data_IF_694858523133
#
_entry.id   IF_694858523133
#
_cell.length_a   1.000
_cell.length_b   1.000
_cell.length_c   1.000
_cell.angle_alpha   90.00
_cell.angle_beta   90.00
_cell.angle_gamma   90.00
#
_symmetry.space_group_name_H-M   'P 1'
#
loop_
_entity.id
_entity.type
_entity.pdbx_description
1 polymer ?
#
# COMPACT_ATOMS: atom_id res chain seq x y z
N UNK A 1 -4.16 -58.12 -14.20
CA UNK A 1 -3.15 -57.95 -12.99
C UNK A 1 -2.09 -57.16 -13.42
N UNK A 2 -1.47 -56.11 -12.96
CA UNK A 2 -0.45 -55.07 -12.85
C UNK A 2 -1.01 -53.64 -13.84
N UNK A 3 -0.64 -52.71 -13.63
CA UNK A 3 -0.21 -51.76 -12.42
C UNK A 3 -0.62 -50.65 -12.62
N UNK A 4 -1.57 -49.89 -11.31
CA UNK A 4 -1.73 -48.42 -11.34
C UNK A 4 -0.27 -48.08 -11.20
N UNK A 5 -0.04 -46.92 -12.18
CA UNK A 5 1.15 -46.09 -11.20
C UNK A 5 0.03 -44.66 -10.43
N UNK A 6 -0.08 -44.73 -9.32
CA UNK A 6 -0.05 -43.53 -8.40
C UNK A 6 1.10 -42.59 -8.67
N UNK A 7 0.59 -41.69 -9.52
CA UNK A 7 1.94 -40.42 -9.33
C UNK A 7 1.50 -39.86 -8.28
N UNK A 8 1.56 -39.73 -7.40
CA UNK A 8 1.45 -38.92 -6.32
C UNK A 8 2.54 -37.90 -6.13
N UNK A 9 1.68 -36.50 -7.40
CA UNK A 9 2.38 -35.42 -6.87
C UNK A 9 2.91 -34.92 -5.76
N UNK A 10 4.67 -35.53 -4.98
CA UNK A 10 4.55 -34.40 -4.03
C UNK A 10 4.12 -33.06 -4.16
N UNK A 11 3.21 -32.33 -3.82
CA UNK A 11 3.30 -30.91 -4.12
C UNK A 11 4.56 -30.80 -2.95
N UNK A 12 5.47 -30.07 -3.44
CA UNK A 12 6.25 -29.36 -2.52
C UNK A 12 5.94 -28.14 -1.63
N UNK A 13 5.65 -27.96 -0.50
CA UNK A 13 5.02 -26.68 0.16
C UNK A 13 6.49 -26.31 -0.25
N UNK A 14 7.02 -25.18 -1.39
CA UNK A 14 7.95 -23.85 -1.25
C UNK A 14 6.47 -22.73 -0.11
N UNK A 15 6.84 -22.89 0.92
CA UNK A 15 6.49 -22.58 2.14
C UNK A 15 7.97 -21.16 2.69
N UNK A 16 8.42 -20.44 1.66
CA UNK A 16 9.04 -19.47 2.36
C UNK A 16 9.16 -18.40 1.34
N UNK A 17 8.07 -17.22 1.68
CA UNK A 17 7.81 -15.57 1.57
C UNK A 17 6.66 -14.92 2.39
N UNK A 18 6.52 -15.28 3.40
CA UNK A 18 5.87 -14.56 4.28
C UNK A 18 6.30 -12.93 3.64
N UNK A 19 5.85 -11.96 2.80
CA UNK A 19 6.53 -10.92 2.22
C UNK A 19 5.06 -9.97 2.66
N UNK A 20 5.51 -8.88 3.47
CA UNK A 20 4.81 -7.85 3.36
C UNK A 20 4.37 -7.44 2.37
N UNK A 21 3.41 -6.27 1.85
CA UNK A 21 2.39 -6.04 1.40
C UNK A 21 3.17 -5.42 0.02
N UNK A 22 4.03 -4.61 0.68
CA UNK A 22 4.99 -4.24 -0.71
C UNK A 22 6.52 -4.96 -1.14
N UNK A 23 6.86 -5.20 -2.20
CA UNK A 23 7.99 -5.82 -2.38
C UNK A 23 9.28 -4.91 -1.19
N UNK A 24 9.54 -5.76 -0.73
CA UNK A 24 10.55 -5.89 0.49
C UNK A 24 11.79 -5.99 -0.61
N UNK A 25 12.50 -4.85 -0.37
CA UNK A 25 14.29 -4.26 -1.10
C UNK A 25 14.97 -5.43 -0.28
N UNK A 26 15.97 -5.78 -1.05
CA UNK A 26 17.53 -6.60 -0.62
C UNK A 26 18.23 -5.57 0.26
N UNK A 27 18.73 -6.42 1.17
CA UNK A 27 19.34 -5.37 1.88
C UNK A 27 20.38 -4.40 1.31
N UNK A 28 21.24 -5.24 0.31
CA UNK A 28 22.10 -4.31 -1.08
C UNK A 28 20.97 -3.33 -1.41
N UNK A 29 20.32 -3.61 -2.18
CA UNK A 29 19.85 -2.62 -2.96
C UNK A 29 18.77 -1.70 -2.19
N UNK A 30 18.22 -1.64 -0.96
CA UNK A 30 17.97 -0.87 -0.36
C UNK A 30 19.87 -0.05 0.36
N UNK A 31 20.59 -0.37 0.34
CA UNK A 31 21.66 0.44 0.92
C UNK A 31 22.00 1.54 0.22
N UNK A 32 21.96 0.91 -1.52
CA UNK A 32 22.36 1.63 -2.90
C UNK A 32 21.48 2.55 -3.11
N UNK A 33 19.86 2.09 -2.94
CA UNK A 33 19.20 3.71 -3.12
C UNK A 33 18.86 4.50 -1.73
N UNK A 34 20.06 4.16 -0.48
CA UNK A 34 19.96 5.10 0.22
C UNK A 34 21.33 5.69 0.62
N UNK A 35 22.08 5.64 -0.43
CA UNK A 35 23.22 6.18 -1.04
C UNK A 35 23.31 6.97 -2.28
N UNK A 36 21.88 7.60 -2.40
CA UNK A 36 21.70 8.20 -3.32
C UNK A 36 20.26 9.38 -3.64
N UNK A 37 20.72 10.66 -4.11
CA UNK A 37 19.82 11.40 -3.80
C UNK A 37 18.61 10.78 -4.61
N UNK A 38 17.21 11.08 -3.57
CA UNK A 38 15.99 11.12 -3.87
C UNK A 38 14.88 11.77 -5.35
N UNK A 39 15.45 11.23 -6.36
CA UNK A 39 14.40 11.86 -7.11
C UNK A 39 13.17 11.74 -7.68
N UNK A 40 12.15 12.66 -6.96
CA UNK A 40 10.81 12.51 -7.23
C UNK A 40 10.12 13.14 -8.50
N UNK A 41 9.41 12.22 -9.12
CA UNK A 41 8.99 12.99 -10.16
C UNK A 41 7.33 13.44 -9.87
N UNK A 42 7.39 14.91 -10.25
CA UNK A 42 6.14 15.70 -10.04
C UNK A 42 4.66 15.74 -10.68
N UNK A 43 3.72 15.65 -10.50
CA UNK A 43 2.63 15.50 -11.02
C UNK A 43 2.46 16.61 -12.24
N UNK A 44 2.13 16.67 -13.55
CA UNK A 44 1.60 17.58 -14.45
C UNK A 44 1.05 18.69 -14.24
N UNK A 45 1.68 19.96 -14.17
CA UNK A 45 0.94 21.08 -13.84
C UNK A 45 0.27 21.72 -14.81
N UNK A 46 -0.54 20.63 -15.72
CA UNK A 46 -1.10 21.22 -16.68
C UNK A 46 -2.87 21.54 -15.79
N UNK A 47 -3.12 22.18 -15.28
CA UNK A 47 -4.33 22.63 -14.44
C UNK A 47 -3.69 22.43 -12.91
N UNK A 48 -5.00 22.92 -11.83
CA UNK A 48 -4.78 23.35 -10.57
C UNK A 48 -5.06 22.21 -9.72
N UNK A 49 -5.28 21.03 -10.38
CA UNK A 49 -5.06 20.19 -9.57
C UNK A 49 -4.26 19.38 -9.67
N UNK A 50 -3.39 19.34 -10.54
CA UNK A 50 -1.62 18.81 -10.57
C UNK A 50 -0.72 19.85 -10.21
N UNK A 51 -1.05 20.83 -9.88
CA UNK A 51 -0.35 22.08 -9.31
C UNK A 51 -0.60 21.54 -7.92
N UNK A 52 -1.55 21.80 -7.36
CA UNK A 52 -2.18 21.22 -5.88
C UNK A 52 -1.22 20.22 -5.49
N UNK A 53 -1.96 18.86 -6.30
CA UNK A 53 -0.89 17.79 -6.03
C UNK A 53 0.14 17.66 -5.95
N UNK A 54 1.38 18.35 -7.32
CA UNK A 54 2.83 18.36 -6.86
C UNK A 54 3.20 19.24 -5.85
N UNK A 55 2.30 20.13 -5.49
CA UNK A 55 2.59 21.26 -3.93
C UNK A 55 2.21 20.45 -2.77
N UNK A 56 1.47 19.93 -2.61
CA UNK A 56 1.48 18.91 -1.20
C UNK A 56 2.34 18.03 -1.42
N UNK A 57 2.42 16.96 -3.00
CA UNK A 57 3.87 15.80 -2.31
C UNK A 57 5.16 16.39 -2.44
N UNK A 58 5.89 17.69 -2.20
CA UNK A 58 6.68 18.17 -2.42
C UNK A 58 7.06 18.67 -0.68
N UNK A 59 5.70 19.43 -0.21
CA UNK A 59 5.89 19.86 1.09
C UNK A 59 5.84 18.79 2.02
N UNK A 60 5.10 17.88 2.06
CA UNK A 60 5.40 16.20 2.76
C UNK A 60 6.87 16.00 2.75
N UNK A 61 7.43 15.35 1.05
CA UNK A 61 8.88 14.77 0.72
C UNK A 61 10.02 15.81 1.62
N UNK A 62 9.57 16.89 1.19
CA UNK A 62 10.89 18.13 2.01
C UNK A 62 10.60 17.97 3.33
N UNK A 63 9.35 17.94 4.34
CA UNK A 63 9.27 17.82 5.49
C UNK A 63 9.65 16.45 6.33
N UNK A 64 9.09 15.65 5.67
CA UNK A 64 9.02 14.02 6.46
C UNK A 64 10.43 13.05 5.67
N UNK A 65 10.79 13.41 4.72
CA UNK A 65 11.97 12.46 4.00
C UNK A 65 13.19 12.65 4.77
N UNK A 66 14.04 12.09 5.22
CA UNK A 66 15.12 12.01 6.33
C UNK A 66 16.04 11.23 6.14
N UNK A 67 16.36 10.65 4.93
CA UNK A 67 17.03 9.10 4.66
C UNK A 67 18.19 9.63 3.79
N UNK A 68 18.29 10.70 2.40
CA UNK A 68 18.67 11.00 1.54
C UNK A 68 18.22 12.62 1.10
N UNK A 69 19.12 13.15 0.22
CA UNK A 69 18.92 14.36 -0.20
C UNK A 69 17.63 14.02 -1.20
N UNK A 70 17.08 15.49 -1.89
CA UNK A 70 15.73 14.91 -2.26
C UNK A 70 15.77 16.06 -3.59
N UNK A 71 15.35 15.29 -4.77
CA UNK A 71 15.24 16.71 -5.96
C UNK A 71 13.73 16.17 -6.27
N UNK A 72 13.28 17.37 -7.16
CA UNK A 72 12.08 17.01 -7.93
C UNK A 72 11.99 17.62 -8.98
N UNK A 73 11.56 16.39 -9.72
CA UNK A 73 12.03 16.44 -11.67
C UNK A 73 10.69 16.27 -12.31
N UNK A 74 10.54 16.83 -12.87
CA UNK A 74 9.42 16.87 -14.02
C UNK A 74 9.49 15.41 -14.99
N UNK A 75 8.21 14.77 -15.02
CA UNK A 75 8.30 13.73 -16.08
C UNK A 75 9.94 13.71 -17.06
N UNK A 76 9.53 14.52 -17.89
CA UNK A 76 10.28 14.43 -19.01
C UNK A 76 12.18 14.68 -18.37
N UNK A 77 12.23 15.84 -17.19
CA UNK A 77 14.09 15.52 -16.42
C UNK A 77 14.46 14.07 -15.95
N UNK A 78 12.98 13.42 -15.50
CA UNK A 78 13.81 11.93 -14.89
C UNK A 78 13.73 10.89 -15.85
N UNK A 79 13.41 10.94 -17.19
CA UNK A 79 13.40 10.14 -18.15
C UNK A 79 14.53 10.54 -18.83
N UNK A 80 15.07 11.92 -18.95
CA UNK A 80 16.20 12.31 -19.38
C UNK A 80 17.30 11.79 -18.67
N UNK A 81 16.94 11.64 -17.22
CA UNK A 81 18.11 11.01 -16.70
C UNK A 81 18.64 9.39 -16.37
N UNK A 82 17.27 8.90 -16.46
CA UNK A 82 17.18 7.80 -16.37
C UNK A 82 17.98 6.94 -17.77
N UNK A 83 17.37 7.68 -18.80
CA UNK A 83 18.19 7.28 -19.88
C UNK A 83 19.39 7.56 -20.00
N UNK A 84 20.40 8.51 -19.11
CA UNK A 84 21.29 8.28 -19.40
C UNK A 84 21.85 7.88 -17.96
N UNK A 85 21.48 6.98 -17.11
CA UNK A 85 21.39 6.14 -16.06
C UNK A 85 22.59 7.01 -15.16
N UNK A 86 22.07 7.61 -14.83
CA UNK A 86 22.71 8.12 -13.37
C UNK A 86 22.85 7.49 -12.72
N UNK A 87 23.76 7.23 -11.93
CA UNK A 87 24.42 6.34 -10.78
C UNK A 87 24.02 7.66 -9.55
N UNK A 88 24.01 8.53 -9.80
CA UNK A 88 23.46 9.64 -8.88
C UNK A 88 22.10 10.11 -7.99
N UNK A 89 21.11 8.84 -8.50
CA UNK A 89 19.73 9.25 -8.26
C UNK A 89 18.81 7.84 -7.91
N UNK A 90 18.05 7.55 -6.88
CA UNK A 90 16.83 6.60 -6.80
C UNK A 90 15.81 7.68 -7.51
N UNK A 91 15.07 7.06 -8.34
CA UNK A 91 13.95 7.34 -8.91
C UNK A 91 12.82 6.89 -8.51
N UNK A 92 11.92 7.74 -7.90
CA UNK A 92 10.43 7.68 -7.13
C UNK A 92 9.68 7.88 -8.85
N UNK A 93 9.25 7.50 -9.34
CA UNK A 93 8.30 7.25 -10.39
C UNK A 93 6.55 7.05 -10.02
N UNK A 94 5.79 7.61 -10.65
CA UNK A 94 4.49 7.40 -10.45
C UNK A 94 3.39 7.07 -11.98
N UNK A 95 2.56 6.37 -11.88
CA UNK A 95 2.08 5.81 -13.08
C UNK A 95 0.14 5.63 -12.24
N UNK A 96 -0.58 6.48 -13.56
CA UNK A 96 -2.21 6.01 -13.10
C UNK A 96 -2.56 4.51 -13.93
N UNK A 97 -2.67 3.46 -12.98
CA UNK A 97 -2.84 2.28 -13.94
C UNK A 97 -4.64 1.91 -13.70
N UNK A 98 -4.54 0.95 -14.76
CA UNK A 98 -6.45 0.11 -14.76
C UNK A 98 -5.99 -1.29 -15.13
N UNK A 99 -6.64 -2.04 -13.94
CA UNK A 99 -6.75 -3.39 -13.94
C UNK A 99 -8.50 -3.99 -14.64
N UNK A 100 -8.35 -4.05 -15.98
CA UNK A 100 -9.80 -5.09 -16.67
C UNK A 100 -9.73 -6.44 -16.03
N UNK A 101 -10.69 -6.65 -15.74
CA UNK A 101 -11.36 -8.05 -14.96
C UNK A 101 -12.19 -8.40 -16.20
N UNK A 102 -11.77 -9.34 -17.04
CA UNK A 102 -12.52 -10.26 -18.74
C UNK A 102 -13.56 -11.27 -17.56
N UNK A 103 -14.65 -11.47 -17.62
CA UNK A 103 -15.37 -13.00 -17.54
C UNK A 103 -14.81 -13.56 -19.16
N UNK A 104 -14.44 -14.68 -19.16
CA UNK A 104 -14.49 -15.64 -20.49
C UNK A 104 -15.55 -16.35 -20.00
N UNK A 105 -16.53 -16.02 -21.34
CA UNK A 105 -17.49 -17.34 -21.17
C UNK A 105 -17.35 -17.70 -22.64
N UNK A 106 -17.22 -18.73 -22.67
CA UNK A 106 -17.03 -19.89 -23.24
C UNK A 106 -17.48 -19.78 -24.81
N UNK A 107 -19.16 -19.07 -25.08
CA UNK A 107 -20.22 -19.21 -25.58
C UNK A 107 -20.36 -17.90 -26.16
N UNK A 108 -20.26 -16.77 -25.35
CA UNK A 108 -20.60 -15.63 -26.21
C UNK A 108 -19.43 -14.60 -25.83
N UNK A 109 -19.21 -13.57 -26.31
CA UNK A 109 -18.34 -12.15 -26.44
C UNK A 109 -17.65 -12.29 -25.06
N UNK A 110 -16.37 -11.53 -24.13
CA UNK A 110 -15.54 -11.69 -23.86
C UNK A 110 -16.50 -10.63 -23.45
N UNK A 111 -16.98 -10.28 -21.66
CA UNK A 111 -17.43 -9.10 -21.33
C UNK A 111 -16.54 -8.54 -20.18
N UNK A 112 -15.84 -7.78 -20.17
CA UNK A 112 -15.72 -6.89 -18.99
C UNK A 112 -16.60 -6.72 -17.66
N UNK A 113 -15.93 -7.50 -16.50
CA UNK A 113 -16.51 -7.80 -15.34
C UNK A 113 -16.45 -6.70 -14.22
N UNK A 114 -15.13 -5.76 -14.59
CA UNK A 114 -14.57 -5.04 -13.71
C UNK A 114 -13.65 -4.19 -13.81
N UNK A 115 -13.41 -2.29 -13.46
CA UNK A 115 -12.32 -2.11 -14.41
C UNK A 115 -11.86 -1.28 -12.79
N UNK A 116 -10.26 -1.71 -12.21
CA UNK A 116 -10.14 -1.09 -11.06
C UNK A 116 -9.08 0.26 -11.37
N UNK A 117 -9.29 1.34 -10.85
CA UNK A 117 -7.97 2.25 -11.00
C UNK A 117 -6.96 2.76 -9.88
N UNK A 118 -5.97 2.46 -9.96
CA UNK A 118 -5.58 2.87 -8.91
C UNK A 118 -3.95 3.50 -9.56
N UNK A 119 -3.09 4.17 -8.73
CA UNK A 119 -2.07 5.22 -8.82
C UNK A 119 -1.02 3.91 -8.05
N UNK A 120 0.28 3.63 -8.42
CA UNK A 120 1.51 2.95 -8.41
C UNK A 120 2.18 4.01 -8.38
N UNK A 121 2.75 3.83 -7.31
CA UNK A 121 4.68 4.78 -6.96
C UNK A 121 5.48 3.50 -7.30
N UNK A 122 6.65 3.74 -8.34
CA UNK A 122 7.41 2.73 -8.19
C UNK A 122 8.71 3.43 -7.70
N UNK A 123 9.87 2.90 -7.18
CA UNK A 123 10.98 3.23 -6.39
C UNK A 123 12.55 2.38 -7.71
N UNK A 124 12.90 3.31 -8.25
CA UNK A 124 13.79 2.24 -9.26
C UNK A 124 15.41 2.78 -9.07
N UNK A 125 16.38 1.69 -9.63
CA UNK A 125 17.41 2.41 -9.72
C UNK A 125 17.91 1.64 -10.74
N UNK A 126 18.63 2.88 -11.74
CA UNK A 126 18.82 3.12 -13.32
C UNK A 126 20.45 2.58 -13.50
N UNK A 127 21.16 1.76 -12.50
CA UNK A 127 22.47 1.59 -12.94
C UNK A 127 23.00 0.26 -13.70
N UNK A 128 22.22 -0.58 -14.21
CA UNK A 128 22.88 -1.49 -14.88
C UNK A 128 22.09 -1.35 -16.37
N UNK A 129 21.76 -2.57 -17.06
CA UNK A 129 21.21 -2.84 -18.41
C UNK A 129 19.98 -2.96 -18.77
N UNK A 130 19.77 -2.98 -17.31
CA UNK A 130 17.85 -2.96 -17.06
C UNK A 130 17.87 -2.03 -15.57
N UNK A 131 16.58 -1.40 -15.53
CA UNK A 131 15.89 -0.79 -13.94
C UNK A 131 15.78 -1.91 -13.33
N UNK A 132 16.52 -1.80 -11.70
CA UNK A 132 16.28 -2.66 -10.55
C UNK A 132 15.34 -1.92 -9.61
N UNK A 133 14.44 -2.93 -9.32
CA UNK A 133 13.32 -2.22 -8.98
C UNK A 133 13.68 -2.37 -7.42
N UNK A 134 13.09 -1.40 -6.44
CA UNK A 134 13.57 -1.40 -5.44
C UNK A 134 12.72 -2.01 -4.59
N UNK A 135 11.20 -0.90 -4.79
CA UNK A 135 9.95 -0.97 -3.95
C UNK A 135 8.44 -0.73 -4.85
N UNK A 136 7.53 -0.96 -4.98
CA UNK A 136 6.51 -0.76 -5.19
C UNK A 136 5.26 0.18 -4.23
N UNK A 137 4.63 0.84 -4.40
CA UNK A 137 3.13 0.96 -3.32
C UNK A 137 1.99 1.66 -4.16
N UNK A 138 1.23 1.04 -4.20
CA UNK A 138 -0.02 1.10 -5.06
C UNK A 138 -1.26 1.82 -3.97
N UNK A 139 -2.06 3.02 -4.67
CA UNK A 139 -3.09 3.67 -3.60
C UNK A 139 -4.30 3.31 -4.68
N UNK A 140 -5.53 3.19 -3.78
CA UNK A 140 -6.74 2.67 -4.85
C UNK A 140 -7.03 3.97 -4.98
N UNK A 141 -7.88 4.44 -5.72
CA UNK A 141 -8.49 5.37 -6.47
C UNK A 141 -7.95 6.30 -6.94
N UNK A 142 -8.44 7.49 -8.14
CA UNK A 142 -8.16 8.04 -8.84
C UNK A 142 -7.65 9.49 -8.07
N UNK A 143 -7.99 9.46 -6.92
CA UNK A 143 -7.80 11.03 -6.05
C UNK A 143 -6.36 10.75 -5.14
N UNK A 144 -5.63 11.23 -5.60
CA UNK A 144 -4.59 11.18 -4.16
C UNK A 144 -4.87 12.44 -3.10
N UNK A 145 -4.58 12.34 -1.95
CA UNK A 145 -4.45 13.12 -1.07
C UNK A 145 -2.72 13.31 0.26
N UNK A 146 -3.23 14.07 0.95
CA UNK A 146 -1.54 14.78 1.56
C UNK A 146 -1.49 13.48 2.70
N UNK A 147 -2.83 12.74 3.14
CA UNK A 147 -2.34 11.00 3.66
C UNK A 147 -1.66 10.14 2.98
N UNK A 148 -2.14 10.16 1.89
CA UNK A 148 -1.15 9.05 0.86
C UNK A 148 -0.19 9.90 0.64
N UNK A 149 0.45 10.61 0.39
CA UNK A 149 1.85 11.35 0.47
C UNK A 149 2.64 10.96 1.73
N UNK A 150 2.30 11.14 3.23
CA UNK A 150 2.74 11.14 4.16
C UNK A 150 2.91 9.80 4.34
N UNK A 151 1.49 8.74 4.11
CA UNK A 151 2.17 6.92 4.01
C UNK A 151 3.26 6.97 2.55
N UNK A 152 3.28 7.26 1.50
CA UNK A 152 4.15 6.63 0.88
C UNK A 152 5.54 6.90 1.38
N UNK A 153 5.63 7.98 1.82
CA UNK A 153 6.91 8.76 2.70
C UNK A 153 7.04 7.31 3.96
N UNK A 154 6.84 8.13 5.20
CA UNK A 154 6.85 6.73 6.17
C UNK A 154 6.60 5.12 5.48
N UNK A 155 6.38 4.86 4.64
CA UNK A 155 6.46 3.37 3.75
C UNK A 155 7.71 3.17 3.35
N UNK A 156 8.46 3.71 2.71
CA UNK A 156 9.09 4.03 1.55
C UNK A 156 10.50 4.31 2.93
N UNK A 157 10.30 5.00 3.86
CA UNK A 157 11.47 4.88 4.78
C UNK A 157 11.55 3.78 5.74
N UNK A 158 10.30 2.90 6.25
CA UNK A 158 10.14 1.99 6.93
C UNK A 158 10.96 1.07 6.07
N UNK A 159 10.64 0.68 4.79
CA UNK A 159 10.97 -0.35 4.03
C UNK A 159 12.23 -0.69 3.91
N UNK A 160 12.81 0.94 3.52
CA UNK A 160 14.25 0.75 3.27
C UNK A 160 15.42 1.13 4.27
N UNK A 161 14.96 1.26 5.12
CA UNK A 161 15.46 2.03 6.59
C UNK A 161 16.11 0.18 7.10
N UNK A 162 14.55 -0.63 7.01
CA UNK A 162 14.24 -1.60 7.53
C UNK A 162 15.13 -2.98 7.11
N UNK A 163 15.28 -2.51 5.53
CA UNK A 163 16.42 -3.79 4.70
C UNK A 163 17.72 -3.67 5.10
N UNK A 164 17.73 -2.26 4.95
CA UNK A 164 19.71 -1.56 5.04
C UNK A 164 20.12 -1.82 6.47
N UNK A 165 19.22 -2.10 7.36
CA UNK A 165 19.79 -2.61 9.09
C UNK A 165 19.95 -4.39 8.73
N UNK A 166 19.78 -5.02 7.94
CA UNK A 166 19.24 -6.03 7.90
C UNK A 166 18.17 -7.02 8.78
N UNK A 167 16.78 -6.34 8.74
CA UNK A 167 15.99 -6.56 9.17
C UNK A 167 15.25 -7.44 8.14
N UNK A 168 14.93 -9.03 8.44
CA UNK A 168 14.44 -10.16 7.54
C UNK A 168 13.12 -9.54 7.12
N UNK A 169 12.58 -10.01 5.70
CA UNK A 169 11.20 -9.35 5.41
C UNK A 169 10.21 -10.34 6.18
N UNK A 170 10.28 -11.13 6.99
CA UNK A 170 9.48 -12.02 7.47
C UNK A 170 9.23 -11.18 8.90
N UNK A 171 10.19 -10.38 9.33
CA UNK A 171 10.46 -9.70 10.78
C UNK A 171 9.56 -8.68 10.23
N UNK A 172 9.74 -7.53 9.47
CA UNK A 172 8.96 -6.55 9.09
C UNK A 172 7.55 -6.84 9.71
N UNK A 173 6.83 -7.65 9.50
CA UNK A 173 5.87 -7.69 9.75
C UNK A 173 4.83 -8.14 10.94
N UNK A 174 4.99 -8.22 12.13
CA UNK A 174 5.24 -8.83 13.49
C UNK A 174 3.25 -8.78 13.67
N UNK A 175 2.83 -10.05 13.52
CA UNK A 175 1.36 -10.08 13.77
C UNK A 175 1.12 -9.86 15.23
N UNK A 176 1.77 -10.70 15.90
CA UNK A 176 1.42 -10.39 17.77
C UNK A 176 1.58 -8.94 18.31
N UNK A 177 2.53 -8.44 17.70
CA UNK A 177 2.81 -7.25 18.00
C UNK A 177 1.89 -5.99 17.57
N UNK A 178 1.86 -6.40 16.32
CA UNK A 178 0.80 -5.65 15.51
C UNK A 178 -0.66 -5.69 16.13
N UNK A 179 -0.96 -6.45 16.84
CA UNK A 179 -2.60 -6.97 17.10
C UNK A 179 -2.31 -6.36 18.57
N UNK A 180 -1.17 -6.29 19.53
CA UNK A 180 -0.99 -5.32 20.76
C UNK A 180 -0.85 -4.60 21.13
N UNK A 181 -0.15 -3.68 19.87
CA UNK A 181 -0.50 -2.15 19.58
C UNK A 181 -1.78 -2.20 19.02
N UNK A 182 -2.40 -2.12 18.06
CA UNK A 182 -4.44 -2.01 17.74
C UNK A 182 -4.70 -2.01 19.33
N UNK A 183 -4.81 -2.16 20.07
CA UNK A 183 -5.47 -3.00 21.26
C UNK A 183 -5.26 -1.58 21.73
N UNK A 184 -4.11 -0.93 21.91
CA UNK A 184 -3.90 0.17 23.06
C UNK A 184 -4.12 1.32 22.42
N UNK A 185 -4.45 1.31 20.95
CA UNK A 185 -4.06 2.31 20.37
C UNK A 185 -5.71 2.62 19.46
N UNK A 186 -6.19 4.38 20.02
CA UNK A 186 -7.66 4.71 19.14
C UNK A 186 -7.13 4.38 17.70
N UNK A 187 -8.31 3.61 17.12
CA UNK A 187 -8.77 3.86 15.99
C UNK A 187 -9.23 4.72 15.03
N UNK A 188 -8.74 5.74 14.66
CA UNK A 188 -9.37 6.76 14.02
C UNK A 188 -10.39 6.44 12.61
N UNK A 189 -11.28 6.80 12.27
CA UNK A 189 -12.09 6.00 11.10
C UNK A 189 -12.90 7.15 10.31
N UNK A 190 -12.25 7.38 9.70
CA UNK A 190 -13.52 8.46 8.33
C UNK A 190 -15.00 8.08 7.95
N UNK A 191 -15.54 8.95 8.64
CA UNK A 191 -17.35 8.30 8.71
C UNK A 191 -17.48 8.40 7.28
N UNK A 192 -16.50 9.08 6.27
CA UNK A 192 -17.29 8.54 4.52
C UNK A 192 -17.63 7.25 3.93
N UNK A 193 -16.87 6.49 4.93
CA UNK A 193 -16.30 4.59 5.52
C UNK A 193 -17.64 4.18 5.60
N UNK A 194 -18.59 4.73 6.31
CA UNK A 194 -19.66 3.92 7.11
C UNK A 194 -21.07 4.49 6.60
N UNK A 195 -21.98 4.08 6.45
CA UNK A 195 -23.36 3.91 6.50
C UNK A 195 -23.70 3.96 8.20
N UNK A 196 -25.03 5.02 7.92
CA UNK A 196 -25.57 4.99 9.77
C UNK A 196 -25.86 4.33 10.41
N UNK A 197 -26.16 3.19 10.06
CA UNK A 197 -26.96 1.94 10.61
C UNK A 197 -25.39 0.91 10.81
N UNK A 198 -24.18 1.36 10.10
CA UNK A 198 -23.36 0.71 10.63
C UNK A 198 -22.28 1.65 11.60
N UNK A 199 -22.45 2.55 12.14
CA UNK A 199 -22.17 3.35 12.92
C UNK A 199 -22.38 2.94 14.03
N UNK A 200 -24.45 3.11 14.09
CA UNK A 200 -24.93 2.35 15.28
C UNK A 200 -24.52 1.22 15.75
N UNK A 201 -23.69 0.39 15.01
CA UNK A 201 -23.06 -1.18 15.37
C UNK A 201 -22.15 -1.74 15.69
N UNK A 202 -21.14 0.17 15.96
CA UNK A 202 -19.55 0.03 15.50
C UNK A 202 -19.43 -0.66 17.21
N UNK A 203 -19.55 -0.57 17.63
CA UNK A 203 -19.20 -1.72 18.85
C UNK A 203 -19.53 -2.94 19.00
N UNK A 204 -20.23 -3.56 18.21
CA UNK A 204 -20.26 -5.02 17.84
C UNK A 204 -19.28 -5.20 16.85
N UNK A 205 -18.96 -4.24 16.06
CA UNK A 205 -18.09 -4.84 14.89
C UNK A 205 -16.05 -4.44 15.98
N UNK A 206 -15.98 -3.52 16.41
CA UNK A 206 -14.86 -3.23 17.26
C UNK A 206 -14.71 -2.91 18.61
N UNK A 207 -13.91 -3.31 19.32
CA UNK A 207 -14.35 -3.67 21.03
C UNK A 207 -13.35 -2.35 21.52
N UNK A 208 -12.09 -2.33 21.03
CA UNK A 208 -11.01 -1.07 21.45
C UNK A 208 -11.40 0.05 21.14
N UNK A 209 -11.33 1.37 21.90
CA UNK A 209 -11.03 2.46 21.48
C UNK A 209 -11.22 2.64 19.77
N UNK A 210 -12.13 3.73 19.29
CA UNK A 210 -12.26 4.30 18.09
C UNK A 210 -12.63 5.96 18.12
N UNK A 211 -12.40 6.49 17.27
CA UNK A 211 -12.97 7.52 16.96
C UNK A 211 -13.38 7.77 15.43
N UNK A 212 -14.73 8.11 15.03
CA UNK A 212 -15.39 8.56 13.62
C UNK A 212 -15.14 9.79 13.71
N UNK A 213 -14.49 9.97 12.71
CA UNK A 213 -14.19 11.48 12.23
C UNK A 213 -14.61 11.97 10.68
N UNK A 214 -14.95 12.96 10.57
CA UNK A 214 -15.31 13.81 9.26
C UNK A 214 -13.98 14.04 8.70
N UNK A 215 -14.16 13.96 7.32
CA UNK A 215 -13.08 14.61 6.76
C UNK A 215 -11.69 15.11 6.94
N UNK A 216 -12.06 16.50 7.32
CA UNK A 216 -11.20 17.18 7.74
C UNK A 216 -10.57 17.34 8.87
N UNK A 217 -11.42 16.73 9.81
CA UNK A 217 -10.33 16.11 11.18
C UNK A 217 -9.90 14.99 11.17
N UNK A 218 -10.10 14.17 10.26
CA UNK A 218 -9.37 12.80 9.94
C UNK A 218 -7.85 13.17 9.33
N UNK A 219 -8.01 14.00 8.29
CA UNK A 219 -6.84 14.62 7.75
C UNK A 219 -5.59 15.21 8.71
N UNK A 220 -6.50 16.50 9.52
CA UNK A 220 -5.59 16.98 10.76
C UNK A 220 -5.49 16.39 11.74
N UNK A 221 -5.88 14.73 12.26
CA UNK A 221 -5.27 14.16 13.45
C UNK A 221 -4.11 12.98 12.34
N UNK A 222 -4.39 12.84 11.04
CA UNK A 222 -3.44 11.63 10.42
C UNK A 222 -2.09 12.64 10.21
N UNK A 223 -2.43 14.07 9.39
CA UNK A 223 -1.05 14.63 9.15
C UNK A 223 -0.47 15.29 10.29
N UNK A 224 -1.23 15.33 11.60
CA UNK A 224 -0.37 15.63 12.65
C UNK A 224 0.15 14.57 13.33
N UNK A 225 0.81 13.43 12.90
CA UNK A 225 0.99 12.34 13.67
C UNK A 225 0.42 11.52 15.10
N UNK A 226 -0.71 12.01 15.24
CA UNK A 226 -1.21 11.45 16.65
C UNK A 226 -0.69 10.32 17.28
N UNK A 227 -0.35 10.97 18.55
CA UNK A 227 0.32 9.21 19.42
C UNK A 227 -0.57 8.80 19.79
N UNK A 228 -0.23 7.12 19.85
CA UNK A 228 -1.08 6.36 20.58
C UNK A 228 -2.12 5.90 19.11
N UNK A 229 -2.27 6.49 18.03
CA UNK A 229 -3.36 6.35 17.03
C UNK A 229 -3.37 5.65 15.70
N UNK A 230 -3.94 4.76 15.31
CA UNK A 230 -4.20 3.93 14.43
C UNK A 230 -5.58 4.76 13.22
N UNK A 231 -4.87 4.49 12.08
CA UNK A 231 -5.91 4.92 10.96
C UNK A 231 -6.59 3.83 10.11
N UNK A 232 -7.66 4.14 9.68
CA UNK A 232 -7.98 3.34 8.50
C UNK A 232 -7.50 3.69 6.59
N UNK A 233 -7.21 2.72 6.11
CA UNK A 233 -6.98 3.01 4.78
C UNK A 233 -6.99 2.34 3.63
N UNK A 234 -7.33 2.57 2.59
CA UNK A 234 -7.26 1.20 1.26
C UNK A 234 -6.12 1.64 0.65
N UNK A 235 -6.04 0.50 0.08
CA UNK A 235 -4.84 0.53 -0.86
C UNK A 235 -4.68 -0.22 -1.62
N UNK A 236 -4.17 -0.14 -3.08
CA UNK A 236 -4.08 -1.62 -3.71
C UNK A 236 -2.83 -2.08 -3.73
N UNK A 237 -2.77 -3.75 -3.14
CA UNK A 237 -1.41 -4.52 -3.14
C UNK A 237 -1.43 -5.06 -4.14
N UNK A 238 0.10 -4.89 -4.46
CA UNK A 238 0.46 -5.03 -5.72
C UNK A 238 0.68 -6.80 -5.74
N UNK A 239 1.14 -7.17 -4.50
CA UNK A 239 1.65 -8.58 -4.01
C UNK A 239 0.18 -9.87 -3.94
N UNK A 240 -1.07 -8.90 -3.54
CA UNK A 240 -2.12 -9.84 -3.75
C UNK A 240 -3.05 -9.11 -5.00
N UNK A 241 -2.78 -8.52 -5.84
CA UNK A 241 -3.28 -7.96 -7.07
C UNK A 241 -4.97 -7.88 -6.71
N UNK A 242 -5.04 -6.92 -5.68
CA UNK A 242 -6.50 -6.67 -5.24
C UNK A 242 -6.37 -5.55 -4.31
N UNK A 243 -7.14 -4.96 -3.94
CA UNK A 243 -7.51 -3.53 -2.80
C UNK A 243 -7.71 -4.19 -1.53
N UNK A 244 -6.86 -3.57 -0.93
CA UNK A 244 -6.76 -3.89 0.49
C UNK A 244 -7.00 -3.24 1.68
N UNK A 245 -7.70 -3.58 2.70
CA UNK A 245 -8.08 -2.03 3.91
C UNK A 245 -6.93 -2.82 5.22
N UNK A 246 -6.30 -1.62 5.32
CA UNK A 246 -5.01 -1.44 5.97
C UNK A 246 -5.22 -0.79 7.33
N UNK A 247 -4.65 -1.21 8.50
CA UNK A 247 -4.86 -0.11 9.55
C UNK A 247 -3.51 0.53 10.40
N UNK A 248 -3.36 1.71 9.60
CA UNK A 248 -2.04 2.40 10.03
C UNK A 248 -1.60 2.83 11.17
N UNK A 249 -0.34 3.03 11.83
CA UNK A 249 0.21 3.87 12.69
C UNK A 249 0.33 5.08 12.30
N UNK A 250 -0.36 6.20 13.12
CA UNK A 250 -0.07 7.21 12.50
C UNK A 250 0.94 8.61 12.67
N UNK A 251 2.42 7.44 13.71
CA UNK A 251 3.54 8.60 14.31
C UNK A 251 4.39 7.52 12.98
N UNK A 252 4.45 6.58 12.48
CA UNK A 252 5.64 5.55 11.91
C UNK A 252 5.02 5.31 10.42
N UNK A 253 3.71 5.38 10.40
CA UNK A 253 3.27 4.69 8.82
C UNK A 253 2.63 3.13 8.91
N UNK A 254 3.64 2.46 10.29
CA UNK A 254 3.57 0.98 10.15
C UNK A 254 2.01 0.15 9.97
N UNK A 255 2.07 -0.58 9.26
CA UNK A 255 0.63 -1.05 8.97
C UNK A 255 0.72 -2.20 9.96
N UNK A 256 -0.36 -2.43 10.48
CA UNK A 256 -0.59 -3.12 12.07
C UNK A 256 -1.58 -4.17 11.75
N UNK A 257 -2.58 -3.64 10.73
CA UNK A 257 -3.64 -4.36 10.33
C UNK A 257 -3.50 -5.08 8.49
N UNK A 258 -3.71 -5.60 8.08
CA UNK A 258 -4.10 -6.21 6.47
C UNK A 258 -5.06 -7.28 6.22
N UNK A 259 -6.12 -6.69 5.18
CA UNK A 259 -7.71 -7.40 5.22
C UNK A 259 -7.60 -7.29 3.95
N UNK A 260 -7.35 -8.16 3.00
CA UNK A 260 -7.52 -8.29 1.76
C UNK A 260 -8.91 -8.95 1.76
N UNK A 261 -9.63 -7.92 0.18
CA UNK A 261 -11.26 -8.89 0.11
C UNK A 261 -11.00 -10.06 -0.82
N UNK A 262 -10.94 -11.16 0.12
CA UNK A 262 -11.26 -12.37 -0.30
C UNK A 262 -13.10 -12.27 -0.92
N UNK A 263 -13.22 -13.20 -2.34
CA UNK A 263 -14.84 -13.33 -1.80
C UNK A 263 -15.67 -12.75 -2.53
N UNK A 264 -15.44 -11.20 -2.75
CA UNK A 264 -16.38 -10.53 -2.98
C UNK A 264 -17.26 -10.99 -4.62
N UNK A 265 -17.86 -11.52 -4.66
CA UNK A 265 -18.90 -11.49 -6.03
C UNK A 265 -19.42 -10.05 -6.50
N UNK A 266 -18.07 -9.45 -7.10
CA UNK A 266 -18.53 -8.18 -7.40
C UNK A 266 -19.58 -7.94 -9.00
N UNK A 267 -20.43 -7.09 -8.80
CA UNK A 267 -21.40 -6.59 -9.87
C UNK A 267 -20.67 -5.82 -10.85
N UNK A 268 -21.27 -5.66 -11.76
CA UNK A 268 -20.62 -4.35 -12.68
C UNK A 268 -20.56 -2.51 -11.91
N UNK A 269 -19.52 -2.24 -11.85
CA UNK A 269 -19.34 -1.32 -11.32
C UNK A 269 -19.39 -0.58 -10.17
N UNK A 270 -18.16 -1.35 -9.00
CA UNK A 270 -18.40 -0.87 -7.03
C UNK A 270 -17.38 -0.22 -7.12
N UNK A 271 -17.92 1.46 -6.50
CA UNK A 271 -16.88 2.04 -5.35
C UNK A 271 -16.03 1.25 -4.86
N UNK A 272 -14.65 1.69 -4.78
CA UNK A 272 -13.79 0.74 -3.58
C UNK A 272 -14.23 1.15 -2.18
N UNK A 273 -15.35 2.18 -1.67
CA UNK A 273 -15.56 2.65 -0.84
C UNK A 273 -16.85 1.43 -0.65
N UNK A 274 -17.91 1.35 -1.40
CA UNK A 274 -18.69 -0.31 -1.11
C UNK A 274 -18.05 -1.75 -1.00
N UNK A 275 -16.93 -1.64 -1.08
CA UNK A 275 -15.81 -3.01 -1.13
C UNK A 275 -16.44 -2.93 0.59
N UNK A 276 -16.20 -2.12 1.20
CA UNK A 276 -15.83 -1.94 3.10
C UNK A 276 -16.82 -2.53 3.62
N UNK A 277 -16.81 -3.40 4.28
CA UNK A 277 -17.83 -3.71 5.47
C UNK A 277 -17.58 -3.49 6.84
N UNK A 278 -18.39 -2.59 7.40
CA UNK A 278 -17.68 -2.00 8.76
C UNK A 278 -17.67 -3.53 9.91
N UNK A 279 -18.44 -4.51 9.89
CA UNK A 279 -17.95 -5.90 10.19
C UNK A 279 -17.01 -6.51 10.09
N UNK A 280 -15.84 -6.15 9.20
CA UNK A 280 -14.71 -6.81 8.88
C UNK A 280 -14.00 -6.20 9.93
N UNK A 281 -13.91 -5.11 10.42
CA UNK A 281 -13.35 -4.39 11.67
C UNK A 281 -13.04 -5.49 13.04
N UNK A 282 -13.97 -6.50 12.93
CA UNK A 282 -14.20 -7.37 13.95
C UNK A 282 -12.84 -8.68 13.76
N UNK A 283 -11.59 -8.48 12.32
CA UNK A 283 -10.94 -9.18 11.93
C UNK A 283 -9.62 -8.35 12.32
N UNK A 284 -9.89 -7.79 12.49
CA UNK A 284 -8.43 -6.85 12.44
C UNK A 284 -7.40 -6.81 13.58
N UNK A 285 -8.36 -7.51 14.89
CA UNK A 285 -7.34 -8.12 16.07
C UNK A 285 -7.47 -9.71 15.88
N UNK A 286 -7.41 -10.10 15.08
CA UNK A 286 -7.80 -11.75 14.88
C UNK A 286 -6.68 -11.96 14.05
N UNK A 287 -5.59 -12.93 15.31
CA UNK A 287 -4.40 -13.38 14.34
C UNK A 287 -4.40 -14.08 12.90
N UNK A 288 -5.66 -15.34 13.09
CA UNK A 288 -5.70 -15.89 11.84
C UNK A 288 -5.81 -15.19 10.81
N UNK A 289 -7.24 -14.26 10.61
CA UNK A 289 -6.81 -13.12 9.35
C UNK A 289 -5.65 -12.53 9.13
N UNK A 290 -5.13 -11.93 9.92
CA UNK A 290 -3.80 -11.18 9.86
C UNK A 290 -3.03 -12.37 8.75
N UNK A 291 -2.61 -13.58 9.42
CA UNK A 291 -1.44 -14.51 9.05
C UNK A 291 -2.01 -14.85 7.51
N UNK A 292 -3.40 -14.88 7.44
CA UNK A 292 -3.74 -15.74 5.90
C UNK A 292 -3.61 -14.44 5.14
N UNK A 293 -3.71 -13.09 5.07
CA UNK A 293 -3.35 -12.01 4.87
C UNK A 293 -2.17 -11.49 4.38
N UNK A 294 -1.30 -12.01 5.38
CA UNK A 294 0.11 -11.78 5.50
C UNK A 294 0.93 -12.80 4.34
N UNK A 295 0.79 -14.07 4.23
CA UNK A 295 1.34 -15.09 3.98
C UNK A 295 1.13 -15.14 2.08
N UNK A 296 0.63 -14.03 1.84
CA UNK A 296 0.35 -14.11 0.07
C UNK A 296 0.89 -12.78 -0.46
#
# INVERSE_FOLDING_TARGET
MKQFLIIAALVLPFCTSLQAQNYYPDEEVANEALNRTLAIQTFNSDGEYGESLSKAFKDIFTKEWKLSDVEFMTAKEMEAAKTNKSSDYVFLSHSAMSLEIIERNLKALDRTVFTFSFFNFSLDLYDTKRPTNVTEIGFANEELTKIDFLYLCQQLHLLLKNSADGVASSDFYNIDENIEDLQKSTLLMPEQFFREKDIAKMDSYYENKYEILNPEKFEEAVLNKADDTCYIKIIWSNQHNAYTWITVDAADGSIRSLMSFGGVKFGRNHDANDIIKAKQLSNILKKFPQKVNSKY
#
